data_IF_053903444295
#
_entry.id   IF_053903444295
#
_cell.length_a   1.000
_cell.length_b   1.000
_cell.length_c   1.000
_cell.angle_alpha   90.00
_cell.angle_beta   90.00
_cell.angle_gamma   90.00
#
_symmetry.space_group_name_H-M   'P 1'
#
loop_
_entity.id
_entity.type
_entity.pdbx_description
1 polymer ?
2 polymer ?
3 water ?
#
# COMPACT_ATOMS: atom_id res chain seq x y z
N UNK A 1 32.82 -14.35 -8.36
CA UNK A 1 31.39 -14.31 -8.07
C UNK A 1 30.68 -15.47 -8.77
N UNK A 2 30.50 -16.59 -8.07
CA UNK A 2 29.84 -17.74 -8.70
C UNK A 2 28.34 -17.52 -8.86
N UNK A 3 27.75 -18.32 -9.74
CA UNK A 3 26.30 -18.35 -9.83
C UNK A 3 25.68 -18.80 -8.51
N UNK A 4 26.24 -19.85 -7.91
CA UNK A 4 25.77 -20.32 -6.61
C UNK A 4 26.16 -19.33 -5.52
N UNK A 5 25.59 -18.13 -5.57
CA UNK A 5 25.86 -17.08 -4.59
C UNK A 5 24.59 -16.82 -3.78
N UNK A 6 24.75 -16.73 -2.47
CA UNK A 6 23.61 -16.59 -1.56
C UNK A 6 23.37 -15.11 -1.32
N UNK A 7 22.44 -14.52 -2.09
CA UNK A 7 22.04 -13.13 -1.93
C UNK A 7 20.85 -12.96 -1.00
N UNK A 8 20.63 -13.91 -0.09
CA UNK A 8 19.50 -13.82 0.83
C UNK A 8 19.72 -12.72 1.85
N UNK A 9 18.62 -12.07 2.24
CA UNK A 9 18.68 -10.99 3.21
C UNK A 9 18.69 -11.52 4.63
N UNK A 10 19.50 -10.90 5.48
CA UNK A 10 19.66 -11.30 6.88
C UNK A 10 19.33 -10.09 7.75
N UNK A 11 18.08 -10.02 8.22
CA UNK A 11 17.65 -8.93 9.08
C UNK A 11 18.03 -9.18 10.53
N UNK A 12 18.19 -8.09 11.28
CA UNK A 12 18.47 -8.17 12.72
C UNK A 12 17.78 -6.97 13.38
N UNK A 13 16.66 -7.24 14.05
CA UNK A 13 15.91 -6.18 14.70
C UNK A 13 16.49 -5.91 16.08
N UNK A 14 16.63 -4.62 16.41
CA UNK A 14 17.16 -4.19 17.70
C UNK A 14 16.21 -3.14 18.28
N UNK A 15 15.80 -3.33 19.53
CA UNK A 15 14.95 -2.39 20.25
C UNK A 15 15.73 -1.88 21.46
N UNK A 16 16.22 -0.65 21.38
CA UNK A 16 16.90 -0.02 22.49
C UNK A 16 18.09 -0.81 23.00
N UNK A 17 19.04 -1.10 22.11
CA UNK A 17 20.25 -1.80 22.51
C UNK A 17 20.08 -3.27 22.80
N UNK A 18 18.93 -3.85 22.47
CA UNK A 18 18.67 -5.27 22.69
C UNK A 18 18.28 -5.92 21.37
N UNK A 19 18.95 -7.01 21.03
CA UNK A 19 18.56 -7.79 19.85
C UNK A 19 17.27 -8.53 20.18
N UNK A 20 16.21 -8.22 19.43
CA UNK A 20 14.90 -8.79 19.67
C UNK A 20 14.51 -9.81 18.61
N UNK A 21 15.36 -10.05 17.63
CA UNK A 21 15.07 -11.05 16.62
C UNK A 21 16.02 -11.08 15.43
N UNK A 22 16.13 -12.24 14.79
CA UNK A 22 16.86 -12.39 13.54
C UNK A 22 15.95 -13.07 12.53
N UNK A 23 16.07 -12.68 11.26
CA UNK A 23 15.19 -13.22 10.23
C UNK A 23 15.97 -13.31 8.93
N UNK A 24 16.09 -14.51 8.38
CA UNK A 24 16.61 -14.69 7.04
C UNK A 24 15.45 -14.72 6.06
N UNK A 25 15.53 -13.89 5.01
CA UNK A 25 14.46 -13.74 4.04
C UNK A 25 15.03 -14.16 2.69
N UNK A 26 14.65 -15.36 2.23
CA UNK A 26 15.19 -15.93 1.01
C UNK A 26 14.53 -15.39 -0.26
N UNK A 27 13.69 -14.37 -0.15
CA UNK A 27 13.00 -13.81 -1.30
C UNK A 27 13.70 -12.55 -1.78
N UNK A 28 13.53 -12.24 -3.07
CA UNK A 28 14.13 -11.04 -3.63
C UNK A 28 13.64 -9.79 -2.93
N UNK A 29 12.40 -9.80 -2.45
CA UNK A 29 11.78 -8.64 -1.84
C UNK A 29 11.15 -9.01 -0.50
N UNK A 30 10.86 -7.98 0.28
CA UNK A 30 10.11 -8.12 1.52
C UNK A 30 9.65 -6.74 1.94
N UNK A 31 8.61 -6.70 2.77
CA UNK A 31 8.13 -5.47 3.37
C UNK A 31 8.08 -5.65 4.87
N UNK A 32 8.72 -4.73 5.59
CA UNK A 32 8.76 -4.77 7.04
C UNK A 32 7.59 -3.98 7.60
N UNK A 33 6.69 -4.67 8.30
CA UNK A 33 5.44 -4.08 8.76
C UNK A 33 5.25 -4.42 10.23
N UNK A 34 4.40 -3.62 10.89
CA UNK A 34 4.05 -3.89 12.29
C UNK A 34 3.31 -5.22 12.40
N UNK A 35 2.15 -5.31 11.74
CA UNK A 35 1.35 -6.53 11.71
C UNK A 35 0.98 -6.83 10.27
N UNK A 36 0.99 -8.12 9.92
CA UNK A 36 0.70 -8.52 8.56
C UNK A 36 -0.72 -8.14 8.17
N UNK A 37 -0.87 -7.60 6.97
CA UNK A 37 -2.17 -7.17 6.47
C UNK A 37 -2.83 -8.29 5.67
N UNK A 38 -4.15 -8.32 5.70
CA UNK A 38 -4.93 -9.30 4.94
C UNK A 38 -5.10 -8.78 3.52
N UNK A 39 -4.18 -9.17 2.64
CA UNK A 39 -4.23 -8.75 1.25
C UNK A 39 -3.43 -9.74 0.42
N UNK A 40 -3.69 -9.73 -0.88
CA UNK A 40 -2.97 -10.59 -1.83
C UNK A 40 -1.86 -9.75 -2.45
N UNK A 41 -0.70 -9.75 -1.81
CA UNK A 41 0.46 -9.02 -2.28
C UNK A 41 1.51 -10.01 -2.79
N UNK A 42 2.03 -9.76 -3.98
CA UNK A 42 3.09 -10.59 -4.52
C UNK A 42 4.34 -10.55 -3.67
N UNK A 43 4.52 -9.50 -2.88
CA UNK A 43 5.73 -9.33 -2.08
C UNK A 43 5.54 -9.90 -0.68
N UNK A 44 6.60 -10.52 -0.16
CA UNK A 44 6.57 -11.06 1.20
C UNK A 44 6.49 -9.93 2.21
N UNK A 45 5.88 -10.20 3.35
CA UNK A 45 5.74 -9.25 4.45
C UNK A 45 6.35 -9.85 5.70
N UNK A 46 7.31 -9.15 6.29
CA UNK A 46 8.03 -9.60 7.47
C UNK A 46 7.61 -8.71 8.63
N UNK A 47 7.02 -9.33 9.66
CA UNK A 47 6.53 -8.58 10.80
C UNK A 47 7.66 -8.23 11.76
N UNK A 48 7.62 -7.02 12.30
CA UNK A 48 8.52 -6.66 13.36
C UNK A 48 8.27 -7.52 14.59
N UNK A 49 9.30 -7.82 15.39
CA UNK A 49 9.07 -8.54 16.64
C UNK A 49 8.12 -7.76 17.55
N UNK A 50 7.15 -8.47 18.10
CA UNK A 50 6.17 -7.85 18.99
C UNK A 50 6.83 -7.52 20.33
N UNK A 51 6.92 -6.25 20.73
CA UNK A 51 7.63 -5.93 21.98
C UNK A 51 6.97 -6.56 23.18
N UNK A 52 7.77 -7.28 23.97
CA UNK A 52 7.24 -7.88 25.19
C UNK A 52 6.86 -6.81 26.22
N UNK A 53 7.72 -5.86 26.56
CA UNK A 53 7.31 -4.81 27.52
C UNK A 53 6.19 -3.92 26.98
N UNK A 54 6.13 -3.75 25.66
CA UNK A 54 5.02 -3.08 24.97
C UNK A 54 5.24 -1.60 24.79
N UNK A 55 6.13 -1.00 25.57
CA UNK A 55 6.39 0.43 25.45
C UNK A 55 7.88 0.70 25.64
N UNK A 56 8.40 1.79 25.05
CA UNK A 56 7.72 2.72 24.15
C UNK A 56 7.66 2.24 22.69
N UNK A 57 8.12 1.02 22.44
CA UNK A 57 8.26 0.56 21.06
C UNK A 57 6.92 0.46 20.34
N UNK A 58 5.89 -0.05 21.03
CA UNK A 58 4.63 -0.33 20.36
C UNK A 58 4.01 0.94 19.77
N UNK A 59 4.11 2.06 20.50
CA UNK A 59 3.58 3.32 19.97
C UNK A 59 4.27 3.70 18.66
N UNK A 60 5.54 3.32 18.50
CA UNK A 60 6.29 3.64 17.29
C UNK A 60 5.88 2.73 16.13
N UNK A 61 5.78 1.43 16.38
CA UNK A 61 5.43 0.50 15.31
C UNK A 61 4.04 0.78 14.75
N UNK A 62 3.13 1.31 15.56
CA UNK A 62 1.77 1.57 15.10
C UNK A 62 1.67 2.73 14.13
N UNK A 63 2.77 3.41 13.83
CA UNK A 63 2.79 4.50 12.85
C UNK A 63 3.47 4.12 11.55
N UNK A 64 4.01 2.89 11.46
CA UNK A 64 4.62 2.46 10.20
C UNK A 64 3.62 2.52 9.06
N UNK A 65 2.47 1.87 9.24
CA UNK A 65 1.46 1.80 8.19
C UNK A 65 2.01 1.07 6.98
N UNK A 66 2.37 1.80 5.91
CA UNK A 66 2.87 1.15 4.71
C UNK A 66 4.19 0.41 4.96
N UNK A 67 5.01 0.91 5.88
CA UNK A 67 6.21 0.20 6.28
C UNK A 67 7.42 0.52 5.44
N UNK A 68 8.35 -0.43 5.34
CA UNK A 68 9.60 -0.26 4.60
C UNK A 68 9.74 -1.39 3.60
N UNK A 69 10.20 -1.04 2.40
CA UNK A 69 10.46 -2.00 1.34
C UNK A 69 11.97 -2.23 1.23
N UNK A 70 12.38 -3.49 1.23
CA UNK A 70 13.79 -3.86 1.07
C UNK A 70 13.91 -4.85 -0.07
N UNK A 71 14.87 -4.62 -0.96
CA UNK A 71 15.13 -5.50 -2.09
C UNK A 71 16.56 -6.03 -1.97
N UNK A 72 16.70 -7.35 -1.88
CA UNK A 72 17.99 -8.01 -1.75
C UNK A 72 18.15 -8.98 -2.91
N UNK A 73 18.94 -8.58 -3.91
CA UNK A 73 19.15 -9.38 -5.11
C UNK A 73 20.64 -9.51 -5.42
N UNK A 74 20.97 -9.74 -6.69
CA UNK A 74 22.38 -9.92 -7.07
C UNK A 74 23.15 -8.61 -7.08
N UNK A 75 22.47 -7.48 -7.23
CA UNK A 75 23.15 -6.19 -7.32
C UNK A 75 23.29 -5.49 -5.97
N UNK A 76 22.77 -6.08 -4.90
CA UNK A 76 22.93 -5.53 -3.57
C UNK A 76 21.60 -5.21 -2.92
N UNK A 77 21.62 -4.24 -2.01
CA UNK A 77 20.47 -3.90 -1.18
C UNK A 77 19.87 -2.58 -1.63
N UNK A 78 18.55 -2.56 -1.72
CA UNK A 78 17.79 -1.37 -2.04
C UNK A 78 16.66 -1.22 -1.04
N UNK A 79 16.31 0.02 -0.72
CA UNK A 79 15.29 0.31 0.26
C UNK A 79 14.44 1.48 -0.20
N UNK A 80 13.17 1.46 0.19
CA UNK A 80 12.28 2.61 0.00
C UNK A 80 11.42 2.77 1.23
N UNK A 81 11.38 3.99 1.77
CA UNK A 81 10.60 4.29 2.96
C UNK A 81 9.21 4.79 2.57
N UNK A 82 8.18 4.13 3.09
CA UNK A 82 6.80 4.50 2.83
C UNK A 82 6.07 5.01 4.05
N UNK A 83 6.73 5.04 5.20
CA UNK A 83 6.10 5.43 6.46
C UNK A 83 6.44 6.87 6.82
N UNK A 84 5.62 7.52 7.66
CA UNK A 84 5.96 8.86 8.13
C UNK A 84 7.05 8.89 9.18
N UNK A 85 7.38 7.74 9.77
CA UNK A 85 8.47 7.69 10.77
C UNK A 85 9.78 8.06 10.09
N UNK A 86 10.57 8.98 10.63
CA UNK A 86 11.88 9.28 10.03
C UNK A 86 12.82 8.09 10.16
N UNK A 87 13.62 7.86 9.13
CA UNK A 87 14.60 6.78 9.12
C UNK A 87 15.93 7.34 8.68
N UNK A 88 16.95 7.18 9.52
CA UNK A 88 18.33 7.39 9.12
C UNK A 88 18.97 6.04 8.81
N UNK A 89 20.12 6.08 8.13
CA UNK A 89 20.74 4.85 7.68
C UNK A 89 22.25 5.05 7.52
N UNK A 90 22.99 3.97 7.75
CA UNK A 90 24.42 3.91 7.52
C UNK A 90 24.72 2.65 6.73
N UNK A 91 25.46 2.78 5.63
CA UNK A 91 25.77 1.65 4.78
C UNK A 91 27.01 1.99 3.98
N UNK A 92 27.60 1.02 3.27
CA UNK A 92 28.81 1.31 2.50
C UNK A 92 28.64 2.40 1.46
N UNK A 93 27.41 2.61 0.95
CA UNK A 93 27.17 3.58 -0.10
C UNK A 93 26.63 4.90 0.44
N UNK A 94 26.74 5.13 1.74
CA UNK A 94 26.34 6.42 2.29
C UNK A 94 27.31 7.50 1.79
N UNK A 95 26.82 8.70 1.50
CA UNK A 95 27.71 9.73 0.98
C UNK A 95 28.59 10.30 2.07
N UNK A 96 29.56 11.14 1.72
CA UNK A 96 30.43 11.74 2.74
C UNK A 96 29.84 13.02 3.28
N UNK A 97 29.02 12.92 4.32
CA UNK A 97 28.33 14.07 4.86
C UNK A 97 28.45 14.16 6.37
N UNK A 98 28.33 15.38 6.92
CA UNK A 98 28.48 15.56 8.36
C UNK A 98 27.32 15.00 9.17
N UNK A 99 26.10 15.41 8.82
CA UNK A 99 24.93 15.05 9.58
C UNK A 99 24.42 13.66 9.23
N UNK A 100 23.19 13.36 9.63
CA UNK A 100 22.62 12.04 9.34
C UNK A 100 22.09 11.94 7.92
N UNK A 101 22.06 10.72 7.41
CA UNK A 101 21.54 10.42 6.09
C UNK A 101 20.15 9.83 6.24
N UNK A 102 19.14 10.54 5.74
CA UNK A 102 17.74 10.20 5.97
C UNK A 102 17.10 9.68 4.70
N UNK A 103 16.39 8.57 4.82
CA UNK A 103 15.69 7.99 3.67
C UNK A 103 14.62 8.95 3.17
N UNK A 104 14.63 9.35 1.90
CA UNK A 104 13.56 10.21 1.41
C UNK A 104 12.33 9.42 0.99
N UNK A 105 11.17 9.98 1.28
CA UNK A 105 9.91 9.36 0.86
C UNK A 105 9.77 9.42 -0.64
N UNK A 106 9.24 8.35 -1.22
CA UNK A 106 9.04 8.26 -2.67
C UNK A 106 10.37 8.46 -3.41
N UNK A 107 11.31 7.57 -3.10
CA UNK A 107 12.62 7.57 -3.73
C UNK A 107 13.40 6.32 -3.32
N UNK A 108 13.73 5.47 -4.30
CA UNK A 108 14.43 4.22 -4.01
C UNK A 108 15.91 4.51 -3.77
N UNK A 109 16.41 4.09 -2.62
CA UNK A 109 17.77 4.39 -2.18
C UNK A 109 18.60 3.11 -2.28
N UNK A 110 19.78 3.21 -2.88
CA UNK A 110 20.69 2.08 -3.03
C UNK A 110 21.61 2.02 -1.82
N UNK A 111 21.43 1.00 -0.98
CA UNK A 111 22.20 0.86 0.26
C UNK A 111 23.53 0.17 0.05
N UNK A 112 23.52 -1.00 -0.57
CA UNK A 112 24.70 -1.84 -0.71
C UNK A 112 24.80 -2.33 -2.15
N UNK A 113 26.04 -2.51 -2.62
CA UNK A 113 26.31 -2.94 -3.97
C UNK A 113 27.28 -4.11 -3.96
N UNK A 114 26.97 -5.12 -4.77
CA UNK A 114 27.87 -6.27 -4.91
C UNK A 114 29.02 -5.97 -5.87
N UNK A 115 28.76 -5.16 -6.89
CA UNK A 115 29.81 -4.82 -7.86
C UNK A 115 31.02 -4.19 -7.16
N UNK A 116 30.78 -3.14 -6.37
CA UNK A 116 31.88 -2.46 -5.70
C UNK A 116 32.43 -3.28 -4.54
N UNK A 117 31.61 -4.13 -3.93
CA UNK A 117 32.12 -5.03 -2.91
C UNK A 117 33.17 -5.96 -3.49
N UNK A 118 32.86 -6.58 -4.63
CA UNK A 118 33.83 -7.45 -5.29
C UNK A 118 35.07 -6.67 -5.71
N UNK A 119 34.89 -5.47 -6.24
CA UNK A 119 36.01 -4.64 -6.67
C UNK A 119 36.93 -4.34 -5.49
N UNK A 120 36.38 -3.74 -4.43
CA UNK A 120 37.18 -3.39 -3.27
C UNK A 120 37.72 -4.62 -2.56
N UNK A 121 37.06 -5.77 -2.69
CA UNK A 121 37.58 -6.99 -2.08
C UNK A 121 38.79 -7.52 -2.86
N UNK A 122 38.70 -7.54 -4.18
CA UNK A 122 39.83 -7.96 -5.00
C UNK A 122 41.06 -7.09 -4.75
N UNK A 123 40.85 -5.82 -4.41
CA UNK A 123 41.96 -4.92 -4.15
C UNK A 123 42.61 -5.18 -2.80
N UNK A 124 41.85 -5.66 -1.81
CA UNK A 124 42.42 -5.96 -0.51
C UNK A 124 43.28 -7.22 -0.57
N UNK A 125 42.69 -8.33 -1.03
CA UNK A 125 43.46 -9.57 -1.16
C UNK A 125 44.78 -9.32 -1.87
N UNK A 126 44.74 -8.56 -2.97
CA UNK A 126 45.98 -8.19 -3.66
C UNK A 126 46.79 -7.22 -2.81
N UNK A 127 46.13 -6.26 -2.17
CA UNK A 127 46.80 -5.38 -1.23
C UNK A 127 46.91 -3.93 -1.69
N UNK A 128 45.83 -3.39 -2.25
CA UNK A 128 45.79 -2.01 -2.70
C UNK A 128 44.65 -1.23 -2.08
N UNK A 129 44.12 -1.68 -0.94
CA UNK A 129 43.05 -0.99 -0.28
C UNK A 129 42.52 -1.72 0.94
N UNK A 130 41.62 -1.07 1.67
CA UNK A 130 41.05 -1.69 2.89
C UNK A 130 39.98 -2.71 2.54
N UNK A 131 39.58 -3.54 3.51
CA UNK A 131 38.52 -4.51 3.23
C UNK A 131 37.18 -3.82 3.08
N UNK A 132 36.27 -4.37 2.28
CA UNK A 132 34.99 -3.69 2.05
C UNK A 132 34.01 -3.89 3.19
N UNK A 133 33.13 -2.91 3.35
CA UNK A 133 32.05 -2.97 4.32
C UNK A 133 30.77 -3.44 3.63
N UNK A 134 29.85 -3.99 4.43
CA UNK A 134 28.62 -4.57 3.87
C UNK A 134 27.37 -4.38 4.71
N UNK A 135 27.47 -4.03 6.00
CA UNK A 135 26.28 -3.92 6.83
C UNK A 135 25.55 -2.61 6.55
N UNK A 136 24.23 -2.70 6.44
CA UNK A 136 23.36 -1.57 6.08
C UNK A 136 22.38 -1.32 7.22
N UNK A 137 22.83 -0.59 8.22
CA UNK A 137 22.00 -0.32 9.39
C UNK A 137 20.91 0.69 9.06
N UNK A 138 19.76 0.52 9.70
CA UNK A 138 18.65 1.47 9.61
C UNK A 138 18.19 1.84 11.01
N UNK A 139 18.06 3.14 11.27
CA UNK A 139 17.64 3.65 12.56
C UNK A 139 16.30 4.36 12.39
N UNK A 140 15.30 3.93 13.16
CA UNK A 140 14.01 4.60 13.22
C UNK A 140 13.97 5.53 14.42
N UNK A 141 13.23 6.63 14.28
CA UNK A 141 13.13 7.63 15.33
C UNK A 141 11.67 7.81 15.75
N UNK A 142 11.48 8.32 16.97
CA UNK A 142 10.15 8.52 17.52
C UNK A 142 10.20 9.69 18.50
N UNK A 143 9.05 10.34 18.66
CA UNK A 143 8.95 11.46 19.59
C UNK A 143 8.55 10.98 20.97
N UNK A 150 13.82 14.54 22.67
CA UNK A 150 12.50 14.31 22.08
C UNK A 150 12.55 13.17 21.07
N UNK A 151 13.37 13.32 20.04
CA UNK A 151 13.54 12.27 19.03
C UNK A 151 14.51 11.23 19.55
N UNK A 152 14.06 9.97 19.66
CA UNK A 152 14.86 8.89 20.20
C UNK A 152 14.87 7.72 19.23
N UNK A 153 16.02 7.04 19.15
CA UNK A 153 16.23 5.95 18.20
C UNK A 153 15.79 4.64 18.85
N UNK A 154 14.48 4.43 18.87
CA UNK A 154 13.92 3.29 19.59
C UNK A 154 14.19 1.98 18.86
N UNK A 155 14.04 1.97 17.54
CA UNK A 155 14.18 0.76 16.73
C UNK A 155 15.43 0.89 15.86
N UNK A 156 16.14 -0.22 15.70
CA UNK A 156 17.28 -0.32 14.82
C UNK A 156 17.21 -1.65 14.09
N UNK A 157 17.52 -1.63 12.80
CA UNK A 157 17.47 -2.82 11.96
C UNK A 157 18.76 -2.87 11.16
N UNK A 158 19.52 -3.96 11.35
CA UNK A 158 20.72 -4.22 10.57
C UNK A 158 20.38 -5.17 9.43
N UNK A 159 21.10 -5.02 8.32
CA UNK A 159 20.85 -5.82 7.13
C UNK A 159 22.17 -6.23 6.51
N UNK A 160 22.20 -7.43 5.95
CA UNK A 160 23.40 -7.93 5.29
C UNK A 160 23.01 -9.11 4.40
N UNK A 161 23.88 -9.41 3.44
CA UNK A 161 23.68 -10.54 2.54
C UNK A 161 24.60 -11.69 2.93
N UNK A 162 24.10 -12.91 2.76
CA UNK A 162 24.84 -14.08 3.23
C UNK A 162 26.19 -14.21 2.54
N UNK A 163 26.25 -13.93 1.24
CA UNK A 163 27.50 -14.11 0.50
C UNK A 163 28.60 -13.20 1.05
N UNK A 164 28.24 -12.04 1.59
CA UNK A 164 29.24 -11.06 2.00
C UNK A 164 30.05 -11.56 3.19
N UNK A 165 29.37 -11.82 4.32
CA UNK A 165 30.09 -12.24 5.52
C UNK A 165 30.82 -13.55 5.32
N UNK A 166 30.31 -14.42 4.44
CA UNK A 166 30.95 -15.71 4.22
C UNK A 166 32.31 -15.55 3.55
N UNK A 167 32.44 -14.58 2.65
CA UNK A 167 33.72 -14.39 1.95
C UNK A 167 34.79 -13.82 2.88
N UNK A 168 34.40 -12.91 3.77
CA UNK A 168 35.37 -12.22 4.60
C UNK A 168 35.81 -13.06 5.80
N UNK A 169 34.86 -13.74 6.45
CA UNK A 169 35.17 -14.45 7.69
C UNK A 169 36.12 -15.63 7.48
N UNK A 170 36.41 -16.01 6.24
CA UNK A 170 37.37 -17.09 6.02
C UNK A 170 38.75 -16.70 6.56
N UNK A 171 39.14 -15.44 6.38
CA UNK A 171 40.40 -14.94 6.92
C UNK A 171 40.15 -13.59 7.59
N UNK B 1 -39.55 -0.92 6.02
CA UNK B 1 -39.58 -1.95 4.98
C UNK B 1 -38.23 -2.66 4.93
N UNK B 2 -38.24 -4.00 4.95
CA UNK B 2 -37.00 -4.75 5.03
C UNK B 2 -36.19 -4.66 3.74
N UNK B 3 -36.86 -4.67 2.59
CA UNK B 3 -36.14 -4.63 1.32
C UNK B 3 -35.20 -3.44 1.27
N UNK B 4 -35.63 -2.29 1.76
CA UNK B 4 -34.73 -1.14 1.89
C UNK B 4 -33.66 -1.42 2.94
N UNK B 5 -34.10 -1.69 4.17
CA UNK B 5 -33.17 -1.92 5.27
C UNK B 5 -32.11 -2.94 4.89
N UNK B 6 -32.51 -4.02 4.23
CA UNK B 6 -31.54 -5.02 3.79
C UNK B 6 -30.71 -4.55 2.61
N UNK B 7 -31.29 -3.69 1.75
CA UNK B 7 -30.53 -3.16 0.64
C UNK B 7 -29.39 -2.27 1.14
N UNK B 8 -29.70 -1.31 2.00
CA UNK B 8 -28.66 -0.46 2.58
C UNK B 8 -27.87 -1.17 3.66
N UNK B 9 -28.35 -2.32 4.13
CA UNK B 9 -27.55 -3.16 5.02
C UNK B 9 -26.28 -3.62 4.30
N UNK B 10 -26.44 -4.34 3.20
CA UNK B 10 -25.29 -4.89 2.49
C UNK B 10 -24.45 -3.85 1.77
N UNK B 11 -25.00 -2.67 1.50
CA UNK B 11 -24.20 -1.63 0.87
C UNK B 11 -23.06 -1.20 1.77
N UNK B 12 -23.33 -1.04 3.07
CA UNK B 12 -22.26 -0.78 4.04
C UNK B 12 -21.17 -1.84 3.91
N UNK B 13 -21.56 -3.12 3.98
CA UNK B 13 -20.58 -4.20 3.97
C UNK B 13 -19.76 -4.17 2.68
N UNK B 14 -20.42 -3.90 1.55
CA UNK B 14 -19.75 -4.04 0.26
C UNK B 14 -18.90 -2.82 -0.11
N UNK B 15 -19.26 -1.63 0.37
CA UNK B 15 -18.39 -0.48 0.14
C UNK B 15 -17.17 -0.55 1.06
N UNK B 16 -17.34 -1.11 2.26
CA UNK B 16 -16.19 -1.42 3.09
C UNK B 16 -15.25 -2.37 2.36
N UNK B 17 -15.78 -3.47 1.85
CA UNK B 17 -14.97 -4.41 1.07
C UNK B 17 -14.30 -3.71 -0.10
N UNK B 18 -15.02 -2.80 -0.77
CA UNK B 18 -14.42 -2.01 -1.83
C UNK B 18 -13.25 -1.18 -1.31
N UNK B 19 -13.47 -0.47 -0.20
CA UNK B 19 -12.40 0.34 0.38
C UNK B 19 -11.18 -0.53 0.67
N UNK B 20 -11.39 -1.75 1.14
CA UNK B 20 -10.27 -2.66 1.36
C UNK B 20 -9.61 -3.06 0.06
N UNK B 21 -10.41 -3.37 -0.97
CA UNK B 21 -9.86 -3.71 -2.27
C UNK B 21 -9.00 -2.58 -2.83
N UNK B 22 -9.47 -1.34 -2.65
CA UNK B 22 -8.71 -0.19 -3.17
C UNK B 22 -7.40 -0.03 -2.43
N UNK B 23 -7.40 -0.30 -1.12
CA UNK B 23 -6.15 -0.26 -0.36
C UNK B 23 -5.21 -1.36 -0.83
N UNK B 24 -5.76 -2.56 -1.08
CA UNK B 24 -4.95 -3.64 -1.62
C UNK B 24 -4.30 -3.24 -2.93
N UNK B 25 -5.06 -2.59 -3.82
CA UNK B 25 -4.51 -2.13 -5.10
C UNK B 25 -3.42 -1.09 -4.86
N UNK B 26 -3.73 -0.06 -4.09
CA UNK B 26 -2.75 0.99 -3.80
C UNK B 26 -1.45 0.38 -3.30
N UNK B 27 -1.54 -0.52 -2.32
CA UNK B 27 -0.34 -1.17 -1.79
C UNK B 27 0.47 -1.84 -2.89
N UNK B 28 -0.20 -2.48 -3.84
CA UNK B 28 0.50 -3.20 -4.90
C UNK B 28 1.08 -2.28 -5.95
N UNK B 29 0.43 -1.15 -6.24
CA UNK B 29 1.01 -0.21 -7.20
C UNK B 29 2.33 0.34 -6.69
N UNK B 30 2.48 0.48 -5.38
CA UNK B 30 3.79 0.84 -4.81
C UNK B 30 4.80 -0.28 -5.05
N UNK B 31 4.39 -1.53 -4.86
CA UNK B 31 5.28 -2.67 -5.09
C UNK B 31 5.84 -2.61 -6.50
N UNK B 32 4.97 -2.47 -7.50
CA UNK B 32 5.41 -2.50 -8.89
C UNK B 32 6.45 -1.42 -9.15
N UNK B 33 6.14 -0.17 -8.81
CA UNK B 33 7.05 0.93 -9.10
C UNK B 33 8.38 0.74 -8.38
N UNK B 34 8.35 0.19 -7.16
CA UNK B 34 9.57 -0.12 -6.44
C UNK B 34 10.40 -1.15 -7.20
N UNK B 35 9.79 -2.31 -7.49
CA UNK B 35 10.49 -3.32 -8.28
C UNK B 35 10.89 -2.77 -9.64
N UNK B 36 9.99 -2.04 -10.30
CA UNK B 36 10.32 -1.46 -11.60
C UNK B 36 11.56 -0.59 -11.50
N UNK B 37 11.59 0.31 -10.50
CA UNK B 37 12.74 1.18 -10.31
C UNK B 37 14.01 0.37 -10.03
N UNK B 38 13.91 -0.60 -9.11
CA UNK B 38 15.06 -1.43 -8.78
C UNK B 38 15.57 -2.15 -10.03
N UNK B 39 14.65 -2.69 -10.84
CA UNK B 39 15.03 -3.33 -12.09
C UNK B 39 15.75 -2.35 -13.01
N UNK B 40 15.33 -1.08 -13.01
CA UNK B 40 15.93 -0.09 -13.89
C UNK B 40 17.29 0.37 -13.39
N UNK B 41 17.52 0.32 -12.08
CA UNK B 41 18.80 0.72 -11.52
C UNK B 41 19.87 -0.30 -11.85
N UNK B 42 21.04 0.18 -12.23
CA UNK B 42 22.15 -0.69 -12.64
C UNK B 42 23.48 -0.21 -12.07
N UNK B 47 25.58 -7.75 -17.86
CA UNK B 47 24.46 -8.13 -17.00
C UNK B 47 24.71 -9.50 -16.37
N UNK B 48 24.01 -9.75 -15.25
CA UNK B 48 24.03 -11.06 -14.62
C UNK B 48 22.77 -11.82 -14.98
N UNK B 49 22.86 -13.07 -15.47
CA UNK B 49 21.64 -13.82 -15.82
C UNK B 49 20.58 -13.80 -14.72
N UNK B 50 20.98 -13.52 -13.48
CA UNK B 50 20.01 -13.33 -12.42
C UNK B 50 19.00 -12.25 -12.75
N UNK B 51 19.34 -11.31 -13.63
CA UNK B 51 18.42 -10.24 -13.98
C UNK B 51 17.16 -10.77 -14.63
N UNK B 52 17.25 -11.91 -15.32
CA UNK B 52 16.06 -12.55 -15.85
C UNK B 52 15.04 -12.78 -14.74
N UNK B 53 15.50 -13.29 -13.60
CA UNK B 53 14.63 -13.43 -12.44
C UNK B 53 14.08 -12.08 -12.00
N UNK B 54 14.90 -11.03 -12.08
CA UNK B 54 14.46 -9.70 -11.68
C UNK B 54 13.36 -9.18 -12.61
N UNK B 55 13.49 -9.43 -13.91
CA UNK B 55 12.48 -8.97 -14.85
C UNK B 55 11.20 -9.79 -14.71
N UNK B 56 11.33 -11.11 -14.57
CA UNK B 56 10.15 -11.95 -14.36
C UNK B 56 9.38 -11.52 -13.12
N UNK B 57 10.07 -10.97 -12.12
CA UNK B 57 9.39 -10.48 -10.93
C UNK B 57 8.55 -9.25 -11.25
N UNK B 58 9.14 -8.26 -11.92
CA UNK B 58 8.39 -7.08 -12.35
C UNK B 58 7.25 -7.48 -13.28
N UNK B 59 7.52 -8.40 -14.20
CA UNK B 59 6.49 -8.82 -15.14
C UNK B 59 5.28 -9.37 -14.42
N UNK B 60 5.49 -10.12 -13.33
CA UNK B 60 4.41 -10.72 -12.58
C UNK B 60 3.70 -9.72 -11.66
N UNK B 61 4.31 -8.58 -11.38
CA UNK B 61 3.66 -7.58 -10.54
C UNK B 61 2.66 -6.75 -11.34
N UNK B 62 2.98 -6.46 -12.60
CA UNK B 62 2.05 -5.70 -13.44
C UNK B 62 0.79 -6.50 -13.74
N UNK B 63 0.91 -7.84 -13.80
CA UNK B 63 -0.27 -8.66 -14.06
C UNK B 63 -1.27 -8.59 -12.91
N UNK B 64 -0.77 -8.61 -11.66
CA UNK B 64 -1.66 -8.42 -10.52
C UNK B 64 -2.32 -7.04 -10.56
N UNK B 65 -1.51 -6.00 -10.77
CA UNK B 65 -2.06 -4.65 -10.89
C UNK B 65 -3.16 -4.63 -11.94
N UNK B 66 -2.89 -5.20 -13.11
CA UNK B 66 -3.89 -5.25 -14.17
C UNK B 66 -5.11 -6.05 -13.74
N UNK B 67 -4.89 -7.22 -13.14
CA UNK B 67 -6.00 -8.03 -12.65
C UNK B 67 -6.81 -7.29 -11.60
N UNK B 68 -6.13 -6.65 -10.64
CA UNK B 68 -6.83 -5.94 -9.58
C UNK B 68 -7.59 -4.74 -10.14
N UNK B 69 -6.94 -3.94 -10.98
CA UNK B 69 -7.60 -2.79 -11.58
C UNK B 69 -8.93 -3.19 -12.22
N UNK B 70 -8.95 -4.31 -12.94
CA UNK B 70 -10.19 -4.76 -13.57
C UNK B 70 -11.18 -5.31 -12.56
N UNK B 71 -10.69 -5.87 -11.45
CA UNK B 71 -11.57 -6.39 -10.42
C UNK B 71 -12.14 -5.28 -9.52
N UNK B 72 -11.50 -4.12 -9.48
CA UNK B 72 -12.04 -3.01 -8.71
C UNK B 72 -13.20 -2.36 -9.45
N UNK B 73 -13.03 -2.13 -10.76
CA UNK B 73 -14.13 -1.59 -11.55
C UNK B 73 -15.36 -2.48 -11.48
N UNK B 74 -15.15 -3.80 -11.56
CA UNK B 74 -16.28 -4.73 -11.46
C UNK B 74 -17.02 -4.55 -10.14
N UNK B 75 -16.27 -4.34 -9.05
CA UNK B 75 -16.91 -4.11 -7.76
C UNK B 75 -17.73 -2.82 -7.80
N UNK B 76 -17.06 -1.70 -8.07
CA UNK B 76 -17.72 -0.40 -8.00
C UNK B 76 -18.84 -0.28 -9.03
N UNK B 77 -18.69 -0.90 -10.20
CA UNK B 77 -19.77 -0.87 -11.18
C UNK B 77 -21.00 -1.60 -10.66
N UNK B 78 -20.80 -2.70 -9.94
CA UNK B 78 -21.92 -3.38 -9.31
C UNK B 78 -22.57 -2.53 -8.24
N UNK B 79 -21.76 -1.77 -7.49
CA UNK B 79 -22.32 -0.87 -6.49
C UNK B 79 -23.07 0.29 -7.15
N UNK B 80 -22.46 0.91 -8.16
CA UNK B 80 -23.13 1.98 -8.88
C UNK B 80 -24.53 1.54 -9.33
N UNK B 81 -24.60 0.37 -9.96
CA UNK B 81 -25.89 -0.14 -10.39
C UNK B 81 -26.84 -0.38 -9.23
N UNK B 82 -26.33 -0.94 -8.13
CA UNK B 82 -27.16 -1.18 -6.97
C UNK B 82 -27.68 0.14 -6.38
N UNK B 83 -26.79 1.12 -6.24
CA UNK B 83 -27.21 2.43 -5.76
C UNK B 83 -28.29 3.02 -6.64
N UNK B 84 -28.20 2.78 -7.96
CA UNK B 84 -29.23 3.25 -8.87
C UNK B 84 -30.58 2.61 -8.53
N UNK B 85 -30.61 1.28 -8.41
CA UNK B 85 -31.84 0.60 -8.03
C UNK B 85 -32.42 1.18 -6.76
N UNK B 86 -31.58 1.42 -5.75
CA UNK B 86 -32.05 1.98 -4.50
C UNK B 86 -32.63 3.39 -4.72
N UNK B 87 -31.87 4.26 -5.38
CA UNK B 87 -32.36 5.61 -5.67
C UNK B 87 -33.64 5.53 -6.50
N UNK B 88 -33.60 4.78 -7.60
CA UNK B 88 -34.78 4.65 -8.44
C UNK B 88 -35.97 4.09 -7.68
N UNK B 89 -35.74 3.42 -6.55
CA UNK B 89 -36.83 2.90 -5.74
C UNK B 89 -37.21 3.85 -4.61
N UNK B 90 -36.26 4.65 -4.13
CA UNK B 90 -36.54 5.55 -3.01
C UNK B 90 -37.29 6.81 -3.48
N UNK B 91 -36.76 7.49 -4.49
CA UNK B 91 -37.33 8.78 -4.87
C UNK B 91 -38.79 8.67 -5.32
N UNK B 92 -39.19 7.69 -6.13
CA UNK B 92 -40.63 7.57 -6.42
C UNK B 92 -41.48 7.37 -5.18
N UNK B 93 -40.93 6.76 -4.13
CA UNK B 93 -41.68 6.58 -2.90
C UNK B 93 -41.91 7.91 -2.20
N UNK B 94 -40.85 8.70 -2.04
CA UNK B 94 -41.01 10.04 -1.47
C UNK B 94 -41.99 10.86 -2.30
N UNK B 95 -41.96 10.71 -3.63
CA UNK B 95 -42.94 11.38 -4.48
C UNK B 95 -44.35 10.99 -4.07
N UNK B 96 -44.59 9.70 -3.82
CA UNK B 96 -45.91 9.26 -3.38
C UNK B 96 -46.26 9.84 -2.02
N UNK B 97 -45.25 10.12 -1.19
CA UNK B 97 -45.52 10.72 0.11
C UNK B 97 -45.96 12.17 -0.02
N UNK B 98 -45.22 12.96 -0.82
CA UNK B 98 -45.60 14.34 -1.04
C UNK B 98 -47.03 14.44 -1.56
N UNK B 99 -47.40 13.56 -2.49
CA UNK B 99 -48.76 13.54 -3.01
C UNK B 99 -49.74 13.22 -1.89
N UNK B 100 -49.53 12.10 -1.20
CA UNK B 100 -50.44 11.67 -0.16
C UNK B 100 -50.55 12.70 0.96
N UNK B 101 -49.48 13.44 1.23
CA UNK B 101 -49.53 14.52 2.21
C UNK B 101 -50.38 15.67 1.69
N UNK B 102 -50.14 16.10 0.45
CA UNK B 102 -50.94 17.18 -0.12
C UNK B 102 -52.42 16.85 -0.09
N UNK B 103 -52.77 15.60 -0.37
CA UNK B 103 -54.17 15.19 -0.31
C UNK B 103 -54.69 15.26 1.12
N UNK B 104 -53.84 14.92 2.10
CA UNK B 104 -54.25 14.98 3.49
C UNK B 104 -54.73 16.37 3.88
N UNK B 105 -54.29 17.40 3.18
CA UNK B 105 -54.72 18.76 3.47
C UNK B 105 -56.11 19.07 2.91
N UNK B 106 -56.64 18.23 2.03
CA UNK B 106 -57.97 18.45 1.47
C UNK B 106 -58.87 17.24 1.75
N UNK B 107 -58.62 16.57 2.87
CA UNK B 107 -59.54 15.56 3.37
C UNK B 107 -59.13 14.12 3.15
N UNK B 108 -57.85 13.85 2.93
CA UNK B 108 -57.39 12.47 2.76
C UNK B 108 -56.78 11.96 4.04
N UNK B 109 -56.59 10.65 4.16
CA UNK B 109 -55.94 10.11 5.37
C UNK B 109 -54.43 10.30 5.32
N UNK B 110 -53.77 10.38 6.47
CA UNK B 110 -52.33 10.64 6.45
C UNK B 110 -51.57 9.49 5.82
N UNK B 111 -50.38 9.74 5.26
CA UNK B 111 -49.60 8.65 4.69
C UNK B 111 -49.09 7.71 5.77
N UNK B 112 -49.05 6.42 5.43
CA UNK B 112 -48.68 5.41 6.43
C UNK B 112 -47.20 5.52 6.79
N UNK B 113 -46.35 5.83 5.82
CA UNK B 113 -44.92 5.89 6.04
C UNK B 113 -44.52 7.27 6.52
N UNK B 114 -43.76 7.32 7.62
CA UNK B 114 -43.31 8.58 8.17
C UNK B 114 -42.24 9.21 7.28
N UNK B 115 -42.22 10.55 7.26
CA UNK B 115 -41.19 11.25 6.51
C UNK B 115 -39.84 11.14 7.20
N UNK B 116 -39.83 10.95 8.52
CA UNK B 116 -38.57 10.81 9.24
C UNK B 116 -37.79 9.60 8.74
N UNK B 117 -38.48 8.51 8.42
CA UNK B 117 -37.79 7.31 7.96
C UNK B 117 -37.32 7.47 6.52
N UNK B 118 -38.10 8.17 5.69
CA UNK B 118 -37.68 8.39 4.31
C UNK B 118 -36.41 9.25 4.26
N UNK B 119 -36.38 10.34 5.03
CA UNK B 119 -35.22 11.22 5.02
C UNK B 119 -33.96 10.49 5.45
N UNK B 120 -34.07 9.58 6.42
CA UNK B 120 -32.92 8.79 6.83
C UNK B 120 -32.42 7.92 5.69
N UNK B 121 -33.35 7.31 4.94
CA UNK B 121 -32.96 6.45 3.83
C UNK B 121 -32.28 7.25 2.72
N UNK B 122 -32.82 8.42 2.40
CA UNK B 122 -32.21 9.27 1.38
C UNK B 122 -30.86 9.81 1.84
N UNK B 123 -30.71 10.06 3.15
CA UNK B 123 -29.42 10.52 3.66
C UNK B 123 -28.41 9.39 3.68
N UNK B 124 -28.83 8.19 4.11
CA UNK B 124 -27.93 7.04 4.07
C UNK B 124 -27.59 6.67 2.64
N UNK B 125 -28.56 6.77 1.73
CA UNK B 125 -28.28 6.51 0.33
C UNK B 125 -27.33 7.52 -0.28
N UNK B 126 -27.47 8.79 0.11
CA UNK B 126 -26.54 9.81 -0.37
C UNK B 126 -25.15 9.61 0.22
N UNK B 127 -25.07 9.29 1.52
CA UNK B 127 -23.77 9.07 2.15
C UNK B 127 -22.98 7.97 1.45
N UNK B 128 -23.67 7.02 0.81
CA UNK B 128 -22.96 6.00 0.04
C UNK B 128 -22.41 6.58 -1.25
N UNK B 129 -23.18 7.45 -1.91
CA UNK B 129 -22.74 7.97 -3.20
C UNK B 129 -21.58 8.95 -3.04
N UNK B 130 -21.58 9.74 -1.95
CA UNK B 130 -20.43 10.60 -1.69
C UNK B 130 -19.20 9.78 -1.36
N UNK B 131 -19.37 8.73 -0.53
CA UNK B 131 -18.27 7.85 -0.24
C UNK B 131 -17.71 7.23 -1.52
N UNK B 132 -18.59 6.74 -2.39
CA UNK B 132 -18.13 6.11 -3.63
C UNK B 132 -17.45 7.12 -4.54
N UNK B 133 -17.94 8.36 -4.57
CA UNK B 133 -17.29 9.39 -5.37
C UNK B 133 -15.86 9.63 -4.88
N UNK B 134 -15.66 9.64 -3.56
CA UNK B 134 -14.33 9.79 -3.01
C UNK B 134 -13.43 8.63 -3.44
N UNK B 135 -13.96 7.41 -3.45
CA UNK B 135 -13.15 6.25 -3.78
C UNK B 135 -12.77 6.24 -5.26
N UNK B 136 -13.73 6.54 -6.15
CA UNK B 136 -13.39 6.68 -7.55
C UNK B 136 -12.38 7.79 -7.77
N UNK B 137 -12.50 8.88 -6.99
CA UNK B 137 -11.52 9.96 -7.07
C UNK B 137 -10.13 9.48 -6.70
N UNK B 138 -10.03 8.53 -5.78
CA UNK B 138 -8.73 7.96 -5.43
C UNK B 138 -8.19 7.13 -6.59
N UNK B 139 -9.03 6.28 -7.17
CA UNK B 139 -8.59 5.45 -8.30
C UNK B 139 -8.14 6.31 -9.47
N UNK B 140 -8.77 7.46 -9.67
CA UNK B 140 -8.34 8.36 -10.74
C UNK B 140 -6.93 8.87 -10.50
N UNK B 141 -6.56 9.06 -9.24
CA UNK B 141 -5.18 9.46 -8.92
C UNK B 141 -4.22 8.29 -9.12
N UNK B 142 -4.63 7.09 -8.71
CA UNK B 142 -3.82 5.90 -8.99
C UNK B 142 -3.67 5.66 -10.48
N UNK B 143 -4.69 6.02 -11.27
CA UNK B 143 -4.59 5.85 -12.72
C UNK B 143 -3.40 6.61 -13.29
N UNK B 144 -2.96 7.67 -12.61
CA UNK B 144 -1.82 8.47 -13.04
C UNK B 144 -0.48 7.85 -12.64
N UNK B 145 -0.48 6.57 -12.24
CA UNK B 145 0.76 5.90 -11.85
C UNK B 145 1.82 6.02 -12.94
N UNK B 146 1.43 5.74 -14.18
CA UNK B 146 2.35 5.74 -15.30
C UNK B 146 1.90 6.74 -16.36
N UNK B 147 2.73 6.91 -17.39
CA UNK B 147 2.53 7.95 -18.40
C UNK B 147 1.22 7.76 -19.14
N UNK B 148 1.09 6.67 -19.90
CA UNK B 148 -0.16 6.40 -20.60
C UNK B 148 -1.35 6.25 -19.66
N UNK B 149 -1.10 6.12 -18.36
CA UNK B 149 -2.15 6.13 -17.33
C UNK B 149 -2.96 4.84 -17.30
N UNK B 150 -3.42 4.38 -18.47
CA UNK B 150 -4.30 3.24 -18.55
C UNK B 150 -5.60 3.64 -19.22
N UNK B 151 -5.54 3.87 -20.53
CA UNK B 151 -6.63 4.51 -21.25
C UNK B 151 -7.96 3.81 -20.98
N UNK B 152 -7.95 2.49 -20.87
CA UNK B 152 -9.19 1.76 -20.62
C UNK B 152 -9.61 1.85 -19.16
N UNK B 153 -8.67 1.68 -18.23
CA UNK B 153 -9.00 1.78 -16.82
C UNK B 153 -9.46 3.17 -16.44
N UNK B 154 -8.77 4.20 -16.95
CA UNK B 154 -9.15 5.56 -16.64
C UNK B 154 -10.56 5.90 -17.10
N UNK B 155 -10.94 5.43 -18.29
CA UNK B 155 -12.28 5.68 -18.79
C UNK B 155 -13.33 4.98 -17.94
N UNK B 156 -13.02 3.79 -17.43
CA UNK B 156 -13.96 3.10 -16.57
C UNK B 156 -14.28 3.90 -15.32
N UNK B 157 -13.25 4.51 -14.71
CA UNK B 157 -13.49 5.36 -13.54
C UNK B 157 -14.27 6.60 -13.93
N UNK B 158 -13.85 7.28 -15.00
CA UNK B 158 -14.58 8.45 -15.48
C UNK B 158 -16.04 8.12 -15.76
N UNK B 159 -16.30 6.96 -16.37
CA UNK B 159 -17.66 6.60 -16.74
C UNK B 159 -18.50 6.31 -15.51
N UNK B 160 -17.90 5.70 -14.48
CA UNK B 160 -18.62 5.48 -13.23
C UNK B 160 -18.77 6.76 -12.43
N UNK B 161 -17.78 7.65 -12.48
CA UNK B 161 -17.88 8.92 -11.80
C UNK B 161 -19.04 9.75 -12.32
N UNK B 162 -19.35 9.63 -13.61
CA UNK B 162 -20.50 10.33 -14.17
C UNK B 162 -21.80 9.78 -13.61
N UNK B 163 -21.93 8.45 -13.59
CA UNK B 163 -23.16 7.83 -13.08
C UNK B 163 -23.38 8.21 -11.62
N UNK B 164 -22.33 8.09 -10.79
CA UNK B 164 -22.45 8.44 -9.38
C UNK B 164 -22.95 9.88 -9.23
N UNK B 165 -22.50 10.77 -10.12
CA UNK B 165 -22.89 12.17 -10.01
C UNK B 165 -24.33 12.37 -10.43
N UNK B 166 -24.79 11.62 -11.44
CA UNK B 166 -26.18 11.71 -11.85
C UNK B 166 -27.11 11.21 -10.75
N UNK B 167 -26.70 10.15 -10.04
CA UNK B 167 -27.48 9.69 -8.90
C UNK B 167 -27.53 10.74 -7.80
N UNK B 168 -26.40 11.40 -7.52
CA UNK B 168 -26.39 12.48 -6.54
C UNK B 168 -27.27 13.63 -6.99
N UNK B 169 -27.14 14.03 -8.26
CA UNK B 169 -27.95 15.13 -8.77
C UNK B 169 -29.43 14.85 -8.59
N UNK B 170 -29.86 13.61 -8.81
CA UNK B 170 -31.23 13.22 -8.50
C UNK B 170 -31.54 13.46 -7.03
N UNK B 171 -30.70 12.92 -6.14
CA UNK B 171 -31.01 12.94 -4.71
C UNK B 171 -30.96 14.36 -4.15
N UNK B 172 -30.02 15.18 -4.61
CA UNK B 172 -29.83 16.51 -4.04
C UNK B 172 -30.88 17.51 -4.51
N UNK B 173 -31.61 17.20 -5.59
CA UNK B 173 -32.67 18.10 -6.05
C UNK B 173 -33.92 17.96 -5.18
N UNK B 174 -34.34 16.73 -4.93
CA UNK B 174 -35.57 16.44 -4.19
C UNK B 174 -35.21 15.89 -2.82
N UNK B 175 -34.65 16.76 -1.98
CA UNK B 175 -34.26 16.38 -0.63
C UNK B 175 -33.85 17.60 0.19
#
# INVERSE_FOLDING_TARGET
>A
LPLNSDYSLLLTFIYGGRVVGKTQVHSLDCRLVAERSDSESSMEQVEFPKPDPLEPTQHLLNQLDRGVLVASNSRGLFVQRLCPIPISWNAPEAPPGPGPHLLPSNKCVELFKTTYFCRDLAQYFQGQGPPPKFQATLHFWAASPGSSHSQENLITVQMEQAFARHLLEKI
>B
QLEIENRIQGLHVDIEFLVRSIRQLKDEQDVFSFRYTVFSLKKTSSSDPHQSQQAQLVQATANKVDRMRKEVLDISKGLVGRLTTLVDLLLPKLDEWKVQQAASCIGAPPPELQLEQLEQWLTAGAKFLFHLRQLLKQLKEMSHMLRYKGDMFGQGVDLQNAQVMELLQRLLQRS
#
